data_IF_906441471420
#
_entry.id   IF_906441471420
#
_cell.length_a   1.000
_cell.length_b   1.000
_cell.length_c   1.000
_cell.angle_alpha   90.00
_cell.angle_beta   90.00
_cell.angle_gamma   90.00
#
_symmetry.space_group_name_H-M   'P 1'
#
loop_
_entity.id
_entity.type
_entity.pdbx_description
1 polymer ?
#
# COMPACT_ATOMS: atom_id res chain seq x y z
N UNK A 1 20.20 12.10 10.04
CA UNK A 1 20.57 11.73 11.11
C UNK A 1 19.97 12.19 12.54
N UNK A 2 19.90 13.39 12.13
CA UNK A 2 19.41 14.05 13.61
C UNK A 2 17.83 13.75 14.03
N UNK A 3 17.05 13.23 12.67
CA UNK A 3 15.77 13.29 12.82
C UNK A 3 15.56 12.08 13.54
N UNK A 4 15.66 11.03 13.07
CA UNK A 4 16.67 9.55 13.55
C UNK A 4 16.87 9.39 15.12
N UNK A 5 17.92 10.35 15.60
CA UNK A 5 18.46 10.24 16.54
C UNK A 5 17.31 10.69 17.65
N UNK A 6 16.75 11.86 17.39
CA UNK A 6 15.76 12.57 18.08
C UNK A 6 14.40 11.66 18.34
N UNK A 7 13.97 10.81 17.09
CA UNK A 7 12.98 9.97 17.56
C UNK A 7 13.69 9.20 18.76
N UNK A 8 14.52 8.03 18.28
CA UNK A 8 15.27 7.33 19.40
C UNK A 8 15.18 7.92 21.09
N UNK A 9 15.60 9.36 21.01
CA UNK A 9 15.77 9.93 22.27
C UNK A 9 14.66 10.25 22.87
N UNK A 10 13.45 10.45 21.93
CA UNK A 10 11.92 10.76 22.02
C UNK A 10 12.04 9.22 22.87
N UNK A 11 11.66 8.33 22.27
CA UNK A 11 11.05 7.04 22.70
C UNK A 11 12.02 6.14 23.65
N UNK A 12 13.16 6.61 24.09
CA UNK A 12 13.72 6.06 25.26
C UNK A 12 13.38 6.94 26.25
N UNK A 13 12.90 8.46 26.61
CA UNK A 13 12.83 9.46 27.39
C UNK A 13 11.36 8.79 27.58
N UNK A 14 10.46 8.56 26.93
CA UNK A 14 9.41 7.93 27.03
C UNK A 14 8.83 6.85 28.38
N UNK A 15 10.19 5.52 27.89
CA UNK A 15 9.62 4.71 27.87
C UNK A 15 10.77 5.04 29.51
N UNK A 16 11.72 5.67 29.71
CA UNK A 16 12.05 5.79 30.99
C UNK A 16 10.92 6.65 32.08
N UNK A 17 10.25 7.44 31.31
CA UNK A 17 8.83 8.06 32.11
C UNK A 17 7.70 7.01 32.34
N UNK A 18 7.63 6.31 31.66
CA UNK A 18 6.17 4.86 32.18
C UNK A 18 7.26 4.11 33.35
N UNK A 19 8.09 4.05 33.29
CA UNK A 19 9.14 2.74 34.23
C UNK A 19 9.25 3.85 35.40
N UNK A 20 9.21 5.19 35.41
CA UNK A 20 10.03 6.17 36.73
C UNK A 20 8.25 6.34 37.28
N UNK A 21 7.49 6.48 36.35
CA UNK A 21 6.25 6.97 37.12
C UNK A 21 5.42 5.50 37.53
N UNK A 22 5.77 4.68 37.02
CA UNK A 22 5.25 2.77 37.34
C UNK A 22 6.04 2.60 38.35
N UNK A 23 7.23 2.68 38.72
CA UNK A 23 8.14 2.31 39.86
C UNK A 23 8.14 3.41 41.14
N UNK A 24 7.40 4.50 40.89
CA UNK A 24 7.01 5.34 41.95
C UNK A 24 5.57 5.06 42.47
N UNK A 25 4.63 4.37 41.62
CA UNK A 25 2.96 4.24 42.34
C UNK A 25 3.26 2.79 42.98
N UNK A 26 3.02 2.39 44.37
CA UNK A 26 2.86 1.24 45.26
C UNK A 26 1.54 0.55 45.25
N UNK A 27 0.55 0.97 44.34
CA UNK A 27 -0.02 -0.17 44.39
C UNK A 27 -0.41 -0.58 42.70
N UNK A 28 0.91 0.20 41.85
CA UNK A 28 1.51 -0.91 40.40
C UNK A 28 1.33 -2.31 40.82
N UNK A 29 0.89 -3.71 40.26
CA UNK A 29 1.63 -4.93 40.35
C UNK A 29 2.23 -4.98 38.98
N UNK A 30 3.56 -4.65 38.89
CA UNK A 30 4.58 -4.78 38.10
C UNK A 30 4.54 -6.09 37.53
N UNK A 31 4.41 -6.87 37.73
CA UNK A 31 4.44 -8.52 37.13
C UNK A 31 3.07 -8.53 36.28
N UNK A 32 2.03 -8.01 36.90
CA UNK A 32 0.39 -8.37 35.97
C UNK A 32 0.67 -7.13 34.80
N UNK A 33 1.75 -5.72 34.64
CA UNK A 33 1.66 -5.13 34.32
C UNK A 33 2.16 -5.76 32.63
N UNK A 34 3.34 -6.15 32.98
CA UNK A 34 4.58 -7.17 32.06
C UNK A 34 3.78 -8.01 31.33
N UNK A 35 2.95 -9.17 32.04
CA UNK A 35 2.02 -10.20 31.85
C UNK A 35 1.10 -9.87 30.63
N UNK A 36 0.23 -8.50 31.27
CA UNK A 36 -0.78 -7.89 30.46
C UNK A 36 0.00 -7.11 29.06
N UNK A 37 1.32 -6.26 28.82
CA UNK A 37 1.74 -5.89 27.99
C UNK A 37 2.62 -7.08 27.00
N UNK A 38 3.10 -7.97 27.71
CA UNK A 38 3.31 -9.63 26.71
C UNK A 38 2.42 -10.19 26.24
N UNK A 39 1.09 -10.12 27.10
CA UNK A 39 0.08 -10.94 26.65
C UNK A 39 -0.88 -9.91 25.31
N UNK A 40 -0.38 -8.81 25.52
CA UNK A 40 -1.10 -7.95 24.02
C UNK A 40 -0.62 -7.78 22.93
N UNK A 41 1.17 -8.00 23.18
CA UNK A 41 2.27 -7.61 22.21
C UNK A 41 1.91 -9.07 21.19
N UNK A 42 2.08 -9.77 22.14
CA UNK A 42 2.23 -11.38 21.65
C UNK A 42 0.79 -11.71 20.36
N UNK A 43 -0.31 -11.65 21.23
CA UNK A 43 -2.03 -12.10 20.68
C UNK A 43 -1.84 -10.40 19.70
N UNK A 44 -1.33 -9.42 19.95
CA UNK A 44 -1.58 -8.39 17.98
C UNK A 44 -0.81 -9.11 17.83
N UNK A 45 0.63 -8.88 17.82
CA UNK A 45 1.60 -9.32 16.82
C UNK A 45 1.30 -10.76 16.27
N UNK A 46 1.01 -11.41 16.62
CA UNK A 46 0.82 -12.82 16.24
C UNK A 46 -0.42 -12.91 15.48
N UNK A 47 -1.50 -12.05 15.50
CA UNK A 47 -2.91 -11.61 14.46
C UNK A 47 -2.41 -11.47 13.52
N UNK A 48 -1.86 -9.95 13.90
CA UNK A 48 -1.01 -8.77 12.97
C UNK A 48 -0.38 -9.43 11.96
N UNK A 49 0.35 -10.58 11.73
CA UNK A 49 1.84 -11.15 11.36
C UNK A 49 0.84 -12.10 10.64
N UNK A 50 -0.10 -12.63 11.10
CA UNK A 50 -0.93 -13.71 10.60
C UNK A 50 -1.38 -13.12 9.43
N UNK A 51 -2.02 -12.45 9.92
CA UNK A 51 -3.13 -11.16 8.54
C UNK A 51 -2.22 -10.83 7.77
N UNK A 52 -1.39 -10.21 7.97
CA UNK A 52 0.01 -9.70 6.79
C UNK A 52 0.34 -10.72 5.92
N UNK A 53 0.62 -12.33 6.56
CA UNK A 53 1.64 -13.25 5.85
C UNK A 53 0.40 -14.12 5.26
N UNK A 54 -0.72 -13.97 5.36
CA UNK A 54 -2.12 -14.49 4.77
C UNK A 54 -1.85 -13.76 3.44
N UNK A 55 -2.44 -12.15 3.51
CA UNK A 55 -2.89 -11.40 2.51
C UNK A 55 -1.27 -11.18 1.79
N UNK A 56 -0.01 -11.48 1.94
CA UNK A 56 0.56 -11.26 1.39
C UNK A 56 1.30 -11.89 0.67
N UNK A 57 1.15 -13.84 0.68
CA UNK A 57 0.79 -14.83 0.43
C UNK A 57 -0.75 -14.95 -0.83
N UNK A 58 -1.45 -14.65 -0.56
CA UNK A 58 -2.50 -14.25 -1.64
C UNK A 58 -2.04 -13.01 -2.52
N UNK A 59 -1.69 -12.17 -2.41
CA UNK A 59 -1.05 -11.30 -3.21
C UNK A 59 0.40 -11.88 -4.58
N UNK A 60 0.80 -12.54 -3.69
CA UNK A 60 2.12 -13.43 -4.24
C UNK A 60 1.85 -14.76 -5.29
N UNK A 61 0.54 -15.15 -4.66
CA UNK A 61 -0.49 -16.50 -5.64
C UNK A 61 -1.24 -15.48 -6.39
N UNK A 62 -2.48 -14.82 -6.61
CA UNK A 62 -2.97 -14.50 -7.34
C UNK A 62 -2.87 -13.29 -8.37
N UNK A 63 -1.27 -12.23 -7.76
CA UNK A 63 -1.74 -11.41 -8.46
C UNK A 63 -0.20 -11.84 -9.28
N UNK A 64 0.00 -11.36 -10.60
CA UNK A 64 1.82 -11.24 -11.85
C UNK A 64 2.37 -10.37 -10.42
N UNK A 65 3.98 -10.86 -10.92
CA UNK A 65 4.79 -9.77 -10.60
C UNK A 65 4.40 -8.48 -10.09
N UNK A 66 4.14 -7.86 -11.91
CA UNK A 66 4.20 -6.68 -12.52
C UNK A 66 3.38 -5.55 -11.54
N UNK A 67 1.92 -6.01 -10.88
CA UNK A 67 1.19 -5.81 -10.32
C UNK A 67 0.77 -5.65 -8.79
N UNK A 68 2.10 -6.13 -8.46
CA UNK A 68 2.50 -6.38 -6.66
C UNK A 68 2.46 -5.18 -5.49
N UNK A 69 3.38 -4.06 -6.46
CA UNK A 69 3.60 -2.75 -5.69
C UNK A 69 2.18 -2.13 -5.88
N UNK A 70 1.29 -1.99 -6.73
CA UNK A 70 0.29 -1.28 -6.74
C UNK A 70 -0.99 -1.79 -6.03
N UNK A 71 -1.00 -3.42 -5.77
CA UNK A 71 -1.76 -4.45 -4.62
C UNK A 71 -1.23 -3.99 -3.62
N UNK A 72 -0.29 -4.27 -2.90
CA UNK A 72 0.64 -3.99 -2.01
C UNK A 72 -0.03 -2.39 -1.02
N UNK A 73 0.07 -1.43 -2.21
CA UNK A 73 -0.32 -0.35 -1.62
C UNK A 73 -1.73 -0.20 -1.59
N UNK A 74 -2.59 -0.87 -2.08
CA UNK A 74 -4.02 -0.54 -2.39
C UNK A 74 -4.41 -1.36 -0.84
N UNK A 75 -3.57 -2.74 -0.23
CA UNK A 75 -4.08 -3.65 0.29
C UNK A 75 -3.67 -2.55 1.92
N UNK A 76 -2.65 -1.75 1.98
CA UNK A 76 -2.07 -1.19 3.15
C UNK A 76 -3.45 0.04 3.29
N UNK A 77 -3.76 0.80 2.39
CA UNK A 77 -4.97 1.69 2.62
C UNK A 77 -5.96 1.15 2.82
N UNK A 78 -6.22 -0.10 2.24
CA UNK A 78 -7.73 -0.67 2.98
C UNK A 78 -7.94 -1.06 4.21
N UNK A 79 -6.26 -1.89 4.54
CA UNK A 79 -6.07 -1.67 6.05
C UNK A 79 -6.30 -0.81 6.76
N UNK A 80 -5.10 0.19 6.75
CA UNK A 80 -5.86 1.81 7.66
C UNK A 80 -7.37 2.05 7.57
N UNK A 81 -7.74 2.28 6.45
CA UNK A 81 -9.93 2.62 6.59
C UNK A 81 -10.36 1.21 7.23
N UNK A 82 -9.92 0.42 7.24
CA UNK A 82 -10.72 -0.79 7.62
C UNK A 82 -10.24 -0.70 9.43
N UNK A 83 -9.13 0.02 9.56
CA UNK A 83 -9.06 0.31 10.96
C UNK A 83 -9.68 1.32 11.67
N UNK A 84 -9.44 2.81 11.00
CA UNK A 84 -10.00 3.68 11.27
C UNK A 84 -11.50 3.56 11.41
N UNK A 85 -11.95 3.08 10.24
CA UNK A 85 -13.59 2.65 10.25
C UNK A 85 -14.64 1.84 11.19
N UNK A 86 -13.64 0.48 11.71
CA UNK A 86 -13.58 -0.44 12.87
C UNK A 86 -14.67 0.48 13.91
N UNK A 87 -13.92 1.28 14.96
CA UNK A 87 -15.13 1.73 15.87
C UNK A 87 -16.39 1.84 15.35
N UNK A 88 -16.25 3.40 14.38
CA UNK A 88 -17.75 3.60 13.62
C UNK A 88 -18.61 2.83 13.43
N UNK A 89 -18.38 1.43 12.57
CA UNK A 89 -19.11 0.11 12.12
C UNK A 89 -19.40 -0.29 13.23
N UNK A 90 -18.47 -0.50 14.22
CA UNK A 90 -19.27 -1.05 15.84
C UNK A 90 -20.14 -0.46 16.68
N UNK A 91 -19.93 0.73 16.22
CA UNK A 91 -21.20 1.68 16.91
C UNK A 91 -20.72 2.24 18.08
N UNK A 92 -19.31 2.16 18.55
CA UNK A 92 -18.62 2.71 20.03
C UNK A 92 -19.22 4.27 19.75
N UNK A 93 -20.10 4.44 20.81
CA UNK A 93 -20.35 5.98 20.97
C UNK A 93 -21.64 5.89 20.27
N UNK A 94 -22.48 5.04 19.63
CA UNK A 94 -23.79 5.42 19.44
C UNK A 94 -24.84 5.06 20.64
N UNK A 95 -25.70 6.40 20.60
CA UNK A 95 -26.76 6.44 22.19
C UNK A 95 -28.08 6.27 21.27
N UNK A 96 -28.66 5.22 21.91
CA UNK A 96 -29.98 4.92 21.15
C UNK A 96 -30.61 6.16 21.30
N UNK A 97 -30.82 7.66 22.44
CA UNK A 97 -31.57 8.48 22.50
C UNK A 97 -30.73 9.63 21.96
N UNK A 98 -30.06 9.91 21.25
CA UNK A 98 -29.65 10.40 20.00
C UNK A 98 -29.35 9.91 18.78
N UNK A 99 -29.97 9.55 17.59
CA UNK A 99 -29.70 9.04 16.12
C UNK A 99 -28.82 9.73 15.73
N UNK A 100 -28.41 10.70 15.87
CA UNK A 100 -28.05 11.52 15.05
C UNK A 100 -26.60 11.43 15.29
N UNK A 101 -25.87 10.94 16.19
CA UNK A 101 -24.65 10.41 16.48
C UNK A 101 -23.91 9.51 15.66
N UNK A 102 -24.40 8.68 15.15
CA UNK A 102 -24.12 7.97 14.06
C UNK A 102 -25.67 7.47 12.95
N UNK A 103 -25.33 8.31 12.42
CA UNK A 103 -26.59 8.84 11.20
C UNK A 103 -26.39 7.84 10.31
N UNK A 104 -24.94 7.60 9.25
CA UNK A 104 -24.69 6.86 8.52
C UNK A 104 -24.45 5.29 8.63
N UNK A 105 -24.91 4.40 7.72
CA UNK A 105 -24.62 2.98 8.10
C UNK A 105 -22.88 2.82 7.34
N UNK A 106 -22.45 3.26 8.32
CA UNK A 106 -21.02 2.90 8.09
C UNK A 106 -20.05 1.81 7.86
N UNK A 107 -21.14 0.32 8.00
CA UNK A 107 -20.87 -0.75 7.84
C UNK A 107 -20.79 -0.62 6.37
N UNK A 108 -21.89 -0.27 5.58
CA UNK A 108 -22.14 0.02 3.66
C UNK A 108 -20.85 0.42 3.47
N UNK A 109 -20.87 2.05 4.30
CA UNK A 109 -20.14 2.88 3.53
C UNK A 109 -18.70 2.40 3.28
N UNK A 110 -18.23 1.79 4.40
CA UNK A 110 -16.69 1.02 4.57
C UNK A 110 -17.02 0.02 3.37
N UNK A 111 -17.44 -0.87 3.05
CA UNK A 111 -17.60 -1.77 2.21
C UNK A 111 -17.84 -0.97 1.08
N UNK A 112 -18.44 0.24 0.23
CA UNK A 112 -18.29 0.91 -0.72
C UNK A 112 -17.06 1.57 -0.77
N UNK A 113 -15.82 1.63 -0.02
CA UNK A 113 -14.78 2.62 0.09
C UNK A 113 -13.88 1.62 -0.23
N UNK A 114 -14.28 0.07 -0.01
CA UNK A 114 -13.10 -1.14 -0.05
C UNK A 114 -13.19 -1.27 -1.26
N UNK A 115 -14.53 -1.27 -2.14
CA UNK A 115 -14.90 -1.32 -3.06
C UNK A 115 -14.29 -0.59 -4.41
N UNK A 116 -14.34 0.61 -3.88
CA UNK A 116 -13.98 1.94 -4.98
C UNK A 116 -11.92 1.84 -4.80
N UNK A 117 -11.59 1.21 -4.11
CA UNK A 117 -9.96 0.89 -3.36
C UNK A 117 -9.84 0.07 -4.47
N UNK A 118 -10.37 -1.01 -4.40
CA UNK A 118 -10.12 -2.15 -5.30
C UNK A 118 -10.41 -1.93 -6.86
N UNK A 119 -11.52 -1.18 -7.28
CA UNK A 119 -11.86 -1.09 -8.46
C UNK A 119 -10.68 -0.37 -9.08
N UNK A 120 -10.42 0.95 -8.49
CA UNK A 120 -9.34 1.66 -8.48
C UNK A 120 -8.04 1.36 -9.25
N UNK A 121 -7.74 0.22 -8.08
CA UNK A 121 -6.60 -1.04 -8.37
C UNK A 121 -6.50 -1.27 -9.76
N UNK A 122 -7.71 -2.13 -9.79
CA UNK A 122 -7.92 -2.91 -11.11
C UNK A 122 -7.57 -2.16 -12.04
N UNK A 123 -8.58 -0.79 -12.24
CA UNK A 123 -8.27 0.21 -13.38
C UNK A 123 -6.73 0.73 -13.37
N UNK A 124 -5.71 1.30 -12.24
CA UNK A 124 -4.58 1.57 -12.43
C UNK A 124 -3.92 0.31 -13.36
N UNK A 125 -4.05 -1.14 -13.10
CA UNK A 125 -3.44 -2.42 -13.10
C UNK A 125 -3.82 -2.19 -14.96
N UNK A 126 -4.98 -1.89 -15.24
CA UNK A 126 -5.36 -2.33 -16.99
C UNK A 126 -5.17 -1.41 -17.07
N UNK A 127 -4.93 0.00 -17.00
CA UNK A 127 -4.15 0.95 -17.67
C UNK A 127 -2.54 0.66 -17.83
N UNK A 128 -1.54 0.55 -16.73
CA UNK A 128 -0.70 -0.03 -16.83
C UNK A 128 -0.04 -0.98 -18.26
N UNK A 129 -0.99 -1.83 -18.23
CA UNK A 129 -0.76 -2.79 -19.70
C UNK A 129 -1.01 -2.32 -21.04
N UNK A 130 -2.20 -1.29 -21.07
CA UNK A 130 -2.52 -0.83 -22.12
C UNK A 130 -1.66 0.12 -22.26
N UNK A 131 -1.14 1.03 -21.79
CA UNK A 131 0.13 2.13 -21.97
C UNK A 131 1.19 1.58 -22.71
N UNK A 132 1.63 0.18 -22.15
CA UNK A 132 2.73 -0.47 -22.51
C UNK A 132 2.44 -1.38 -23.96
N UNK A 133 0.89 -1.43 -24.41
CA UNK A 133 0.88 -2.07 -25.78
C UNK A 133 1.05 -1.14 -26.66
N UNK A 134 0.66 0.18 -26.07
CA UNK A 134 1.13 1.44 -27.15
C UNK A 134 2.63 1.86 -27.71
N UNK A 135 3.56 1.53 -26.24
CA UNK A 135 4.75 1.96 -26.54
C UNK A 135 5.46 0.33 -27.44
N UNK A 136 5.06 -0.55 -27.30
CA UNK A 136 6.03 -1.93 -27.99
C UNK A 136 5.25 -1.78 -29.29
N UNK A 137 4.17 -1.35 -29.51
CA UNK A 137 3.54 -1.17 -31.12
C UNK A 137 4.27 0.24 -31.94
N UNK A 138 4.72 1.13 -31.00
CA UNK A 138 5.43 2.17 -31.60
C UNK A 138 6.89 1.94 -31.72
N UNK A 139 7.50 1.15 -30.69
CA UNK A 139 9.05 0.27 -31.71
C UNK A 139 9.26 -0.05 -32.73
N UNK A 140 8.24 -0.82 -33.02
CA UNK A 140 8.40 -1.76 -34.73
C UNK A 140 8.18 -1.04 -35.40
N UNK A 141 7.31 0.06 -35.45
CA UNK A 141 7.08 0.65 -36.72
C UNK A 141 7.99 1.75 -36.86
N UNK A 142 9.12 2.27 -36.03
CA UNK A 142 10.27 3.00 -36.50
C UNK A 142 11.19 2.04 -36.51
N UNK A 143 11.34 0.76 -36.47
CA UNK A 143 12.38 -0.23 -37.08
C UNK A 143 12.12 -0.50 -38.68
N UNK A 144 11.03 -0.61 -39.07
CA UNK A 144 10.06 -0.43 -40.30
C UNK A 144 11.08 0.18 -40.96
N UNK A 145 10.43 1.69 -40.73
CA UNK A 145 10.77 3.24 -41.09
C UNK A 145 12.27 3.54 -41.79
N UNK A 146 12.68 2.88 -40.98
CA UNK A 146 14.61 2.52 -40.65
C UNK A 146 14.91 1.96 -42.06
N UNK A 147 14.65 0.46 -42.08
CA UNK A 147 14.91 0.30 -43.40
C UNK A 147 14.67 0.30 -44.52
N UNK A 148 13.74 0.74 -45.05
CA UNK A 148 12.73 1.18 -46.05
C UNK A 148 13.64 2.54 -46.84
N UNK A 149 14.17 2.97 -45.92
CA UNK A 149 15.09 4.44 -46.16
C UNK A 149 16.57 4.19 -46.49
N UNK A 150 17.04 2.94 -46.27
CA UNK A 150 18.84 1.99 -46.71
C UNK A 150 18.49 1.31 -48.26
N UNK A 151 16.87 0.81 -48.25
CA UNK A 151 17.09 0.29 -49.56
C UNK A 151 16.48 1.34 -50.46
N UNK A 152 16.50 2.23 -50.21
CA UNK A 152 16.78 3.75 -51.68
C UNK A 152 18.08 3.53 -52.04
N UNK A 153 18.55 2.46 -53.70
CA UNK A 153 19.39 2.50 -54.21
C UNK A 153 19.61 4.16 -54.68
N UNK A 154 21.32 4.39 -54.47
CA UNK A 154 21.45 6.23 -55.35
C UNK A 154 20.69 5.57 -56.66
N UNK A 155 20.05 6.87 -57.18
CA UNK A 155 19.51 6.56 -58.72
C UNK A 155 20.95 7.00 -59.52
N UNK A 156 21.33 6.57 -60.69
CA UNK A 156 22.25 5.91 -60.97
C UNK A 156 22.71 8.12 -61.47
N UNK A 157 24.13 7.84 -61.51
CA UNK A 157 24.83 8.86 -61.83
C UNK A 157 25.25 8.58 -63.67
N UNK A 158 25.61 9.49 -64.57
CA UNK A 158 26.15 8.78 -65.84
C UNK A 158 26.84 8.26 -65.77
N UNK A 159 27.53 7.62 -67.03
CA UNK A 159 28.72 7.27 -67.07
C UNK A 159 29.91 8.27 -68.15
N UNK A 160 31.38 8.05 -67.46
CA UNK A 160 32.58 8.79 -68.07
C UNK A 160 32.49 9.02 -69.72
N UNK A 161 32.97 10.20 -70.01
CA UNK A 161 33.80 10.67 -70.92
C UNK A 161 35.13 11.34 -70.43
N UNK A 162 36.41 11.20 -70.50
CA UNK A 162 37.26 10.93 -72.01
C UNK A 162 38.08 11.77 -71.74
N UNK A 163 39.40 11.95 -71.97
CA UNK A 163 40.49 12.83 -72.25
C UNK A 163 41.56 13.07 -71.32
#
# INVERSE_FOLDING_TARGET
MRVRAALVAAGVLLMGYAVVGGSADPDLKSAGVLLFLAGVLAGHDLVWMAALLAVGAAVARFVPRRHRPVTRAAAISAAALTVVATPLVLGFGRRPDNPSVLPLPYGRNLAVVLLVVAGATLAACLAADLRRRSTAGRGRGRSTAGRKRSERPGGGGPPAAGG
#
